data_IF_244733864728
#
_entry.id   IF_244733864728
#
_cell.length_a   1.000
_cell.length_b   1.000
_cell.length_c   1.000
_cell.angle_alpha   90.00
_cell.angle_beta   90.00
_cell.angle_gamma   90.00
#
_symmetry.space_group_name_H-M   'P 1'
#
loop_
_entity.id
_entity.type
_entity.pdbx_description
1 polymer ?
#
# COMPACT_ATOMS: atom_id res chain seq x y z
N UNK A 1 -5.58 -37.62 11.87
CA UNK A 1 -5.88 -37.34 10.45
C UNK A 1 -5.09 -35.96 10.13
N UNK A 2 -4.53 -35.68 9.06
CA UNK A 2 -3.89 -34.38 8.85
C UNK A 2 -4.91 -33.62 8.46
N UNK A 3 -4.95 -32.37 9.08
CA UNK A 3 -6.14 -31.49 8.52
C UNK A 3 -6.04 -30.83 7.26
N UNK A 4 -6.21 -31.53 5.97
CA UNK A 4 -5.79 -30.54 4.74
C UNK A 4 -6.70 -29.61 4.44
N UNK A 5 -6.95 -28.40 5.40
CA UNK A 5 -7.35 -27.86 4.70
C UNK A 5 -5.88 -26.37 4.17
N UNK A 6 -6.05 -26.29 2.78
CA UNK A 6 -5.16 -25.69 2.03
C UNK A 6 -3.86 -25.03 2.56
N UNK A 7 -2.74 -25.96 2.94
CA UNK A 7 -1.84 -25.05 3.39
C UNK A 7 -1.50 -23.72 2.49
N UNK A 8 -1.26 -22.56 3.30
CA UNK A 8 -1.40 -21.13 3.15
C UNK A 8 0.55 -20.61 2.44
N UNK A 9 0.61 -21.10 1.23
CA UNK A 9 1.88 -21.32 0.71
C UNK A 9 2.32 -20.25 0.42
N UNK A 10 1.58 -19.05 0.05
CA UNK A 10 2.14 -17.95 -0.18
C UNK A 10 2.75 -16.88 1.11
N UNK A 11 1.69 -17.38 2.32
CA UNK A 11 2.36 -16.89 3.42
C UNK A 11 3.65 -17.34 4.43
N UNK A 12 3.89 -18.45 3.52
CA UNK A 12 4.98 -19.04 4.02
C UNK A 12 6.71 -19.09 3.14
N UNK A 13 6.13 -17.88 2.15
CA UNK A 13 7.54 -17.56 1.72
C UNK A 13 8.33 -16.51 2.07
N UNK A 14 9.67 -16.83 1.82
CA UNK A 14 10.53 -15.81 2.41
C UNK A 14 10.12 -14.23 2.57
N UNK A 15 10.29 -13.20 3.44
CA UNK A 15 9.78 -12.14 3.53
C UNK A 15 10.35 -11.10 1.89
N UNK A 16 11.58 -11.32 1.33
CA UNK A 16 12.30 -11.45 0.21
C UNK A 16 11.19 -10.96 -0.87
N UNK A 17 10.29 -12.26 -0.99
CA UNK A 17 9.85 -12.85 -2.19
C UNK A 17 8.05 -12.33 -1.92
N UNK A 18 7.56 -12.08 -0.58
CA UNK A 18 6.34 -11.10 -0.20
C UNK A 18 6.88 -9.44 -0.63
N UNK A 19 7.62 -9.14 -0.35
CA UNK A 19 8.10 -7.83 -0.87
C UNK A 19 8.35 -7.57 -2.45
N UNK A 20 8.73 -8.52 -3.08
CA UNK A 20 8.82 -8.37 -4.62
C UNK A 20 7.32 -8.87 -5.34
N UNK A 21 6.31 -9.21 -4.47
CA UNK A 21 4.94 -9.73 -5.29
C UNK A 21 4.41 -8.26 -4.68
N UNK A 22 4.68 -7.17 -3.22
CA UNK A 22 4.39 -6.17 -3.16
C UNK A 22 4.60 -4.95 -4.08
N UNK A 23 5.43 -5.37 -4.92
CA UNK A 23 6.64 -4.27 -5.61
C UNK A 23 5.63 -4.27 -6.88
N UNK A 24 4.98 -5.35 -6.98
CA UNK A 24 4.16 -5.75 -8.41
C UNK A 24 2.65 -4.96 -8.54
N UNK A 25 2.17 -4.76 -7.17
CA UNK A 25 0.95 -4.34 -7.13
C UNK A 25 0.87 -3.24 -6.82
N UNK A 26 -0.35 -2.34 -7.20
CA UNK A 26 -0.30 -1.03 -6.55
C UNK A 26 -0.44 -1.02 -5.42
N UNK A 27 0.29 0.20 -4.48
CA UNK A 27 -0.14 0.14 -3.50
C UNK A 27 -1.29 -0.12 -2.26
N UNK A 28 -2.08 0.35 -2.90
CA UNK A 28 -3.30 -0.06 -2.15
C UNK A 28 -4.08 -1.34 -2.71
N UNK A 29 -3.65 -1.79 -3.55
CA UNK A 29 -3.99 -3.68 -3.75
C UNK A 29 -2.62 -4.40 -2.66
N UNK A 30 -1.27 -4.25 -2.29
CA UNK A 30 -0.85 -4.41 -1.53
C UNK A 30 -1.39 -4.34 0.06
N UNK A 31 -1.85 -3.40 0.23
CA UNK A 31 -2.46 -2.93 1.68
C UNK A 31 -3.72 -4.12 1.81
N UNK A 32 -4.55 -3.64 0.88
CA UNK A 32 -5.87 -4.74 0.37
C UNK A 32 -5.53 -6.36 0.67
N UNK A 33 -4.56 -6.83 1.00
CA UNK A 33 -3.81 -8.08 0.70
C UNK A 33 -4.25 -8.75 2.70
N UNK A 34 -4.21 -7.66 3.25
CA UNK A 34 -4.24 -7.62 4.81
C UNK A 34 -5.62 -8.28 5.15
N UNK A 35 -6.89 -8.38 4.35
CA UNK A 35 -7.56 -9.07 4.65
C UNK A 35 -7.50 -10.35 4.26
N UNK A 36 -6.53 -11.26 3.68
CA UNK A 36 -5.81 -12.93 3.01
C UNK A 36 -6.02 -13.80 4.62
N UNK A 37 -5.66 -13.11 5.07
CA UNK A 37 -5.63 -13.97 6.62
C UNK A 37 -4.58 -12.75 7.31
N UNK A 38 -4.50 -13.46 8.79
CA UNK A 38 -4.17 -12.63 10.01
C UNK A 38 -2.31 -12.31 10.06
N UNK A 39 -1.72 -13.17 9.20
CA UNK A 39 -0.32 -13.13 8.80
C UNK A 39 0.20 -12.57 7.90
N UNK A 40 -1.01 -11.60 6.69
CA UNK A 40 -1.11 -11.07 5.91
C UNK A 40 -1.02 -9.51 6.53
N UNK A 41 -1.89 -9.24 7.58
CA UNK A 41 -2.30 -8.17 8.08
C UNK A 41 -1.47 -6.66 8.16
N UNK A 42 0.12 -7.02 8.81
CA UNK A 42 1.26 -5.82 8.73
C UNK A 42 2.22 -6.36 7.33
N UNK A 43 2.17 -7.19 6.65
CA UNK A 43 3.28 -7.53 5.89
C UNK A 43 3.62 -6.33 4.60
N UNK A 44 2.32 -5.48 4.37
CA UNK A 44 3.10 -4.38 3.65
C UNK A 44 3.63 -3.68 4.28
N UNK A 45 3.48 -3.45 5.40
CA UNK A 45 4.51 -2.34 6.28
C UNK A 45 5.42 -2.47 6.42
N UNK A 46 6.35 -3.35 5.86
CA UNK A 46 8.11 -3.26 5.67
C UNK A 46 8.32 -2.86 3.98
N UNK A 47 7.54 -2.93 3.23
CA UNK A 47 7.81 -1.97 2.14
C UNK A 47 8.59 -0.91 1.82
N UNK A 48 9.84 -1.35 0.99
CA UNK A 48 10.95 -0.23 1.00
C UNK A 48 10.96 1.01 0.07
N UNK A 49 9.63 0.33 -0.80
CA UNK A 49 9.52 0.98 -1.89
C UNK A 49 8.25 1.95 -1.73
N UNK A 50 8.33 3.00 -1.83
CA UNK A 50 6.40 3.64 -1.81
C UNK A 50 6.46 4.17 -3.21
N UNK A 51 5.06 3.69 -4.03
CA UNK A 51 4.91 4.43 -4.98
C UNK A 51 3.06 4.66 -4.78
N UNK A 52 3.10 5.91 -4.83
CA UNK A 52 1.64 6.33 -4.67
C UNK A 52 1.52 7.30 -6.13
N UNK A 53 0.83 6.47 -6.99
CA UNK A 53 0.37 6.85 -8.37
C UNK A 53 -1.18 7.13 -8.37
N UNK A 54 -2.14 8.09 -9.46
CA UNK A 54 -3.01 7.76 -9.85
C UNK A 54 -3.88 6.45 -9.84
N UNK A 55 -2.51 5.18 -9.80
CA UNK A 55 -3.69 3.74 -9.57
C UNK A 55 -3.32 3.65 -8.29
N UNK A 56 -3.48 4.27 -7.56
CA UNK A 56 -4.11 4.22 -6.14
C UNK A 56 -5.43 4.46 -5.57
N UNK A 57 -6.22 5.06 -6.93
CA UNK A 57 -7.48 5.23 -6.99
C UNK A 57 -8.72 4.26 -6.61
N UNK A 58 -9.75 4.79 -6.33
CA UNK A 58 -11.28 4.50 -6.53
C UNK A 58 -11.84 5.48 -7.10
N UNK A 59 -12.55 5.09 -8.39
CA UNK A 59 -12.90 5.96 -9.29
C UNK A 59 -14.41 6.82 -8.32
N UNK A 60 -14.26 7.84 -8.88
CA UNK A 60 -15.20 8.88 -7.94
C UNK A 60 -15.07 10.44 -8.87
N UNK A 61 -16.44 11.19 -8.51
CA UNK A 61 -16.81 12.39 -9.61
C UNK A 61 -16.47 13.39 -8.64
N UNK A 62 -15.58 13.27 -7.56
CA UNK A 62 -15.66 14.53 -7.20
C UNK A 62 -14.03 14.77 -6.57
N UNK A 63 -13.13 16.10 -6.87
CA UNK A 63 -11.45 15.85 -7.08
C UNK A 63 -11.43 15.91 -5.16
N UNK A 64 -11.96 17.13 -4.52
CA UNK A 64 -11.65 17.31 -3.01
C UNK A 64 -11.97 16.25 -2.24
N UNK A 65 -12.61 15.18 -2.14
CA UNK A 65 -13.27 14.23 -2.18
C UNK A 65 -11.94 13.28 -1.94
N UNK A 66 -11.79 13.02 -3.46
CA UNK A 66 -10.36 12.31 -3.46
C UNK A 66 -9.02 12.40 -2.80
N UNK A 67 -8.68 13.49 -3.21
CA UNK A 67 -8.23 14.45 -2.44
C UNK A 67 -7.62 14.03 -1.25
N UNK A 68 -8.70 14.52 -0.18
CA UNK A 68 -8.79 13.72 1.25
C UNK A 68 -8.95 12.89 1.46
N UNK A 69 -8.98 11.72 0.30
CA UNK A 69 -8.83 10.36 0.75
C UNK A 69 -7.43 9.64 0.70
N UNK A 70 -7.03 10.49 -0.25
CA UNK A 70 -5.84 10.09 -0.75
C UNK A 70 -4.56 10.55 0.44
N UNK A 71 -4.67 11.63 0.97
CA UNK A 71 -4.29 12.32 2.10
C UNK A 71 -4.50 11.61 3.21
N UNK A 72 -5.72 11.05 3.84
CA UNK A 72 -5.75 9.95 4.91
C UNK A 72 -5.05 8.62 4.91
N UNK A 73 -5.31 8.07 3.27
CA UNK A 73 -4.47 7.39 3.25
C UNK A 73 -3.07 6.75 3.57
N UNK A 74 -2.52 8.40 2.72
CA UNK A 74 -0.75 7.91 3.08
C UNK A 74 -0.69 8.21 3.98
N UNK A 75 -1.06 9.29 5.02
CA UNK A 75 -0.94 9.52 6.19
C UNK A 75 -1.39 8.40 7.28
N UNK A 76 -2.43 7.40 6.96
CA UNK A 76 -2.22 6.15 7.62
C UNK A 76 -1.49 5.13 7.09
N UNK A 77 -0.92 4.94 5.99
CA UNK A 77 -0.20 4.16 5.75
C UNK A 77 1.63 5.08 6.01
N UNK A 78 2.06 5.63 5.96
CA UNK A 78 2.93 5.90 6.54
C UNK A 78 2.98 5.92 8.27
N UNK A 79 2.00 6.16 8.81
CA UNK A 79 1.81 6.15 10.44
C UNK A 79 1.87 4.11 11.00
N UNK A 80 1.75 3.27 10.06
CA UNK A 80 1.69 1.72 10.33
C UNK A 80 2.92 1.64 9.75
N UNK A 81 3.59 2.09 8.82
CA UNK A 81 4.86 1.66 8.16
C UNK A 81 6.19 1.42 9.02
N UNK A 82 6.77 0.26 9.10
CA UNK A 82 7.36 -0.33 9.61
C UNK A 82 9.14 -0.90 9.08
N UNK A 83 9.62 -0.06 9.02
CA UNK A 83 10.81 -0.19 8.07
C UNK A 83 11.71 1.02 7.45
N UNK A 84 12.50 0.75 6.81
CA UNK A 84 13.22 2.10 5.75
C UNK A 84 12.98 2.40 4.60
N UNK A 85 12.22 3.46 4.51
CA UNK A 85 11.99 3.83 3.31
C UNK A 85 12.91 3.97 2.12
N UNK A 86 13.43 3.31 1.25
CA UNK A 86 14.61 3.46 0.04
C UNK A 86 13.93 4.39 -0.63
N UNK A 87 12.95 4.44 -1.54
CA UNK A 87 12.09 5.36 -2.25
C UNK A 87 10.59 5.41 -2.24
N UNK A 88 10.48 6.72 -2.37
CA UNK A 88 9.48 7.25 -2.05
C UNK A 88 9.22 8.13 -3.10
N UNK A 89 7.72 8.00 -3.69
CA UNK A 89 7.19 9.00 -5.16
C UNK A 89 5.55 9.25 -4.95
N UNK A 90 5.34 10.16 -5.05
CA UNK A 90 4.14 10.84 -4.52
C UNK A 90 4.06 11.49 -6.16
N UNK A 91 3.19 10.71 -7.48
CA UNK A 91 3.25 11.38 -8.63
C UNK A 91 1.76 11.07 -8.58
N UNK A 92 0.96 11.85 -8.12
CA UNK A 92 -0.46 11.98 -8.37
C UNK A 92 -1.15 13.85 -9.03
N UNK A 93 -2.06 13.56 -9.55
CA UNK A 93 -2.49 14.94 -10.54
C UNK A 93 -3.43 15.65 -9.32
N UNK A 94 -4.21 14.72 -8.40
CA UNK A 94 -4.64 15.10 -6.82
C UNK A 94 -4.40 15.90 -6.43
N UNK A 95 -2.97 16.32 -6.17
CA UNK A 95 -1.86 16.63 -5.30
C UNK A 95 -1.32 18.30 -5.69
N UNK A 96 -1.54 17.94 -7.46
CA UNK A 96 -0.90 19.10 -7.93
C UNK A 96 -0.92 20.87 -7.69
N UNK A 97 -2.11 20.82 -6.31
CA UNK A 97 -2.40 22.22 -6.37
C UNK A 97 -2.48 22.31 -4.73
N UNK A 98 -1.17 22.18 -4.11
CA UNK A 98 -0.85 22.73 -3.13
C UNK A 98 -0.21 23.69 -2.89
N UNK A 99 -0.84 24.85 -2.58
CA UNK A 99 -0.04 26.32 -2.65
C UNK A 99 1.05 25.99 -1.28
N UNK A 100 0.68 25.19 -0.60
CA UNK A 100 1.92 25.27 0.67
C UNK A 100 3.53 24.47 0.25
N UNK A 101 3.41 24.28 -1.11
CA UNK A 101 4.47 23.64 -1.21
C UNK A 101 5.61 24.14 -2.61
N UNK A 102 4.68 25.59 -3.21
CA UNK A 102 5.36 26.27 -3.95
C UNK A 102 5.79 27.22 -3.61
N UNK A 103 6.12 27.75 -2.14
CA UNK A 103 6.26 28.63 -1.69
C UNK A 103 7.69 28.46 -0.73
#
# INVERSE_FOLDING_TARGET
MANSLGQDIISDLPQSIIEIIFTKLPIRDAVRTSILSSRWRYKWATLTQLVFDDNCESQFNDRTATENKLVKFITRFLFLHEGPIHKFTLSTYYLQSSPDIDQ
#
